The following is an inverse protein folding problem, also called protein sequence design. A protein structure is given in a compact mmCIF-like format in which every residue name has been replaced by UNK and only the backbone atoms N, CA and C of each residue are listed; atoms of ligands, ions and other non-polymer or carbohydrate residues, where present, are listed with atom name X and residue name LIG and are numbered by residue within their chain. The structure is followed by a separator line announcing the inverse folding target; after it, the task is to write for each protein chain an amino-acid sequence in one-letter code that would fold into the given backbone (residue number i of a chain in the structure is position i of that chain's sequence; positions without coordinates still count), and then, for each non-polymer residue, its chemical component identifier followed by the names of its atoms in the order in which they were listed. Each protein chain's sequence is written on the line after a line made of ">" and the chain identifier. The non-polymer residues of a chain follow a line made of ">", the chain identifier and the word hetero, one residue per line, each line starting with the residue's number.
data_IF_441894716290
#
_entry.id   IF_441894716290
#
_cell.length_a   1.000
_cell.length_b   1.000
_cell.length_c   1.000
_cell.angle_alpha   90.00
_cell.angle_beta   90.00
_cell.angle_gamma   90.00
#
_symmetry.space_group_name_H-M   'P 1'
#
loop_
_entity.id
_entity.type
_entity.pdbx_description
1 polymer ?
#
# COMPACT_ATOMS: atom_id res chain seq x y z
N UNK A 1 -10.91 27.83 28.61
CA UNK A 1 -10.77 26.58 28.33
C UNK A 1 -10.60 26.47 27.00
N UNK A 2 -11.62 26.74 26.20
CA UNK A 2 -11.66 26.56 24.09
C UNK A 2 -10.02 27.22 23.98
N UNK A 3 -10.01 27.99 24.37
CA UNK A 3 -8.13 28.47 23.37
C UNK A 3 -6.96 27.05 23.96
N UNK A 4 -7.40 27.12 24.66
CA UNK A 4 -6.02 25.77 24.83
C UNK A 4 -6.19 24.53 24.04
N UNK A 5 -7.92 24.23 23.60
CA UNK A 5 -7.73 23.05 22.24
C UNK A 5 -7.49 23.52 21.19
N UNK A 6 -8.21 24.68 20.93
CA UNK A 6 -7.57 25.34 19.73
C UNK A 6 -6.15 25.92 19.24
N UNK A 7 -5.29 26.24 20.51
CA UNK A 7 -3.82 25.78 20.24
C UNK A 7 -3.35 24.45 20.14
N UNK A 8 -4.04 23.66 20.91
CA UNK A 8 -3.52 22.10 20.79
C UNK A 8 -3.82 21.31 19.13
N UNK A 9 -5.16 21.83 18.31
CA UNK A 9 -5.19 21.46 17.26
C UNK A 9 -4.50 22.52 15.93
N UNK A 10 -4.03 23.59 16.80
CA UNK A 10 -3.40 24.22 15.07
C UNK A 10 -1.63 23.85 15.05
N UNK A 11 -1.62 23.43 17.02
CA UNK A 11 0.02 22.57 16.74
C UNK A 11 -0.17 21.42 16.24
N UNK A 12 -0.46 20.59 16.13
CA UNK A 12 -0.81 19.11 15.58
C UNK A 12 -1.40 19.15 13.78
N UNK A 13 -2.12 20.40 13.53
CA UNK A 13 -1.87 20.63 12.00
C UNK A 13 -0.54 20.84 11.57
N UNK A 14 0.30 21.82 12.49
CA UNK A 14 1.37 22.24 11.46
C UNK A 14 2.71 21.12 11.88
N UNK A 15 2.35 20.14 12.45
CA UNK A 15 3.39 18.88 12.35
C UNK A 15 3.24 18.35 11.20
N UNK A 16 1.95 18.38 10.53
CA UNK A 16 1.81 17.30 9.60
C UNK A 16 1.74 18.01 8.01
N UNK A 17 2.21 19.46 8.07
CA UNK A 17 2.90 20.23 7.12
C UNK A 17 3.79 20.42 6.76
N UNK A 18 5.29 19.69 7.33
CA UNK A 18 7.08 19.91 7.67
C UNK A 18 6.86 18.09 6.44
N UNK A 19 6.07 17.68 5.84
CA UNK A 19 6.42 16.85 4.89
C UNK A 19 7.33 18.15 3.49
N UNK A 20 7.99 18.16 4.00
CA UNK A 20 8.87 18.95 2.70
C UNK A 20 8.13 18.53 1.19
N UNK A 21 7.82 19.43 0.32
CA UNK A 21 7.52 18.99 -1.06
C UNK A 21 9.14 18.63 -1.82
N UNK A 22 8.95 17.15 -1.37
CA UNK A 22 10.90 16.81 -2.05
C UNK A 22 11.22 17.42 -3.05
N UNK A 23 11.99 18.56 -3.02
CA UNK A 23 12.20 19.02 -4.25
C UNK A 23 12.57 17.59 -5.69
N UNK A 24 11.72 18.12 -6.49
CA UNK A 24 11.28 17.34 -7.53
C UNK A 24 12.38 17.19 -8.44
N UNK A 25 13.86 16.29 -7.88
CA UNK A 25 15.08 16.47 -8.79
C UNK A 25 14.60 15.12 -9.81
N UNK A 26 14.28 15.76 -11.14
CA UNK A 26 13.55 14.44 -12.11
C UNK A 26 15.16 14.36 -12.70
N UNK A 27 16.10 13.82 -12.05
CA UNK A 27 17.14 13.22 -12.46
C UNK A 27 17.68 11.63 -11.44
N UNK A 28 16.57 10.80 -11.32
CA UNK A 28 16.96 9.46 -11.13
C UNK A 28 15.70 8.67 -10.93
N UNK A 29 15.26 8.73 -11.99
CA UNK A 29 13.64 7.52 -11.84
C UNK A 29 13.84 6.41 -11.68
N UNK A 30 15.21 5.92 -12.16
CA UNK A 30 15.31 4.41 -12.80
C UNK A 30 16.27 3.92 -11.61
N UNK A 31 15.15 3.70 -10.50
CA UNK A 31 14.61 2.77 -9.64
C UNK A 31 14.35 1.57 -10.33
N UNK A 32 14.84 0.30 -9.32
CA UNK A 32 14.42 -0.99 -10.06
C UNK A 32 12.73 -1.11 -10.78
N UNK A 33 13.03 -1.88 -12.07
CA UNK A 33 12.19 -1.94 -13.10
C UNK A 33 11.06 -3.12 -12.28
N UNK A 34 9.76 -2.57 -12.06
CA UNK A 34 9.15 -3.78 -11.66
C UNK A 34 8.70 -4.94 -12.37
N UNK A 35 8.75 -6.08 -12.11
CA UNK A 35 9.29 -7.45 -13.05
C UNK A 35 7.66 -7.48 -12.95
N UNK A 36 7.56 -9.18 -13.35
CA UNK A 36 6.21 -9.06 -13.91
C UNK A 36 5.19 -10.02 -13.16
N UNK A 37 5.79 -10.04 -11.72
CA UNK A 37 4.19 -10.65 -10.11
C UNK A 37 4.68 -9.61 -9.72
N UNK A 38 5.43 -7.95 -9.61
CA UNK A 38 4.92 -6.80 -8.88
C UNK A 38 3.91 -6.25 -9.33
N UNK A 39 3.81 -6.03 -11.03
CA UNK A 39 2.54 -6.14 -11.44
C UNK A 39 1.54 -6.39 -11.34
N UNK A 40 1.53 -7.72 -11.20
CA UNK A 40 0.30 -8.58 -11.30
C UNK A 40 0.08 -7.99 -9.96
N UNK A 41 0.45 -8.20 -8.99
CA UNK A 41 0.35 -7.92 -7.55
C UNK A 41 -0.22 -6.59 -7.04
N UNK A 42 0.19 -5.34 -8.05
CA UNK A 42 -0.39 -4.28 -7.68
C UNK A 42 -2.05 -4.18 -8.50
N UNK A 43 -1.99 -5.02 -9.36
CA UNK A 43 -3.45 -5.18 -9.96
C UNK A 43 -4.16 -5.83 -9.42
N UNK A 44 -3.70 -6.97 -8.81
CA UNK A 44 -4.68 -8.13 -7.99
C UNK A 44 -4.90 -6.99 -6.22
N UNK A 45 -3.93 -6.24 -5.92
CA UNK A 45 -4.61 -5.68 -4.49
C UNK A 45 -5.29 -4.56 -4.53
N UNK A 46 -5.66 -3.83 -5.82
CA UNK A 46 -6.34 -3.04 -6.24
C UNK A 46 -8.18 -3.47 -6.77
N UNK A 47 -7.60 -4.72 -7.05
CA UNK A 47 -8.83 -5.61 -7.71
C UNK A 47 -9.45 -5.01 -9.15
N UNK A 48 -8.09 -4.63 -9.68
CA UNK A 48 -7.91 -4.02 -11.27
C UNK A 48 -8.26 -5.34 -12.25
N UNK A 49 -9.03 -5.26 -13.44
CA UNK A 49 -8.57 -6.35 -14.35
C UNK A 49 -7.41 -5.90 -15.35
N UNK A 50 -6.75 -6.70 -16.19
CA UNK A 50 -6.08 -6.23 -17.15
C UNK A 50 -6.33 -5.11 -17.81
N UNK A 51 -7.87 -5.52 -18.67
CA UNK A 51 -8.20 -4.18 -19.15
C UNK A 51 -8.62 -3.07 -18.43
N UNK A 52 -8.83 -3.18 -16.96
CA UNK A 52 -9.13 -1.60 -16.62
C UNK A 52 -7.14 -0.85 -16.09
N UNK A 53 -6.05 -1.98 -15.96
CA UNK A 53 -5.29 -1.32 -15.60
C UNK A 53 -4.65 -0.68 -16.94
N UNK A 54 -5.04 -1.10 -18.03
CA UNK A 54 -4.25 -0.70 -19.64
C UNK A 54 -4.93 0.32 -19.75
N UNK A 55 -6.46 0.54 -19.17
CA UNK A 55 -6.89 2.07 -19.32
C UNK A 55 -6.87 2.73 -18.71
N UNK A 56 -6.54 2.95 -17.60
CA UNK A 56 -5.85 3.76 -16.83
C UNK A 56 -4.32 3.97 -16.91
N UNK A 57 -3.37 3.35 -17.32
CA UNK A 57 -2.31 3.56 -17.95
C UNK A 57 -2.11 4.12 -19.37
N UNK A 58 -3.17 4.00 -19.95
CA UNK A 58 -3.48 4.49 -21.45
C UNK A 58 -2.41 3.70 -22.52
N UNK A 59 -2.57 2.32 -22.28
CA UNK A 59 -2.18 1.30 -23.44
C UNK A 59 -2.72 0.05 -23.84
N UNK A 60 -2.07 -0.52 -24.80
CA UNK A 60 -3.25 -1.56 -25.11
C UNK A 60 -3.58 -2.84 -23.90
N UNK A 61 -4.13 -3.73 -23.88
CA UNK A 61 -4.62 -4.50 -22.99
C UNK A 61 -3.52 -5.70 -22.82
N UNK A 62 -3.04 -5.98 -24.45
CA UNK A 62 -2.21 -6.57 -24.99
C UNK A 62 -0.61 -6.16 -24.15
N UNK A 63 -0.15 -5.16 -23.83
CA UNK A 63 0.91 -4.78 -23.31
C UNK A 63 0.64 -5.02 -21.86
N UNK A 64 -0.30 -5.13 -21.40
CA UNK A 64 -0.66 -5.56 -19.46
C UNK A 64 -0.24 -6.82 -19.86
N UNK A 65 -0.76 -7.81 -20.23
CA UNK A 65 -0.23 -9.26 -20.52
C UNK A 65 0.76 -9.30 -21.05
N UNK A 66 1.98 -8.63 -21.23
CA UNK A 66 3.17 -8.44 -21.61
C UNK A 66 3.50 -8.34 -20.55
N UNK A 67 3.39 -7.51 -20.01
CA UNK A 67 4.39 -7.11 -18.83
C UNK A 67 4.40 -7.55 -17.21
N UNK A 68 2.98 -8.72 -16.89
CA UNK A 68 2.61 -9.70 -16.68
C UNK A 68 3.09 -10.88 -16.77
N UNK A 69 3.69 -11.30 -17.64
CA UNK A 69 4.01 -13.03 -18.50
C UNK A 69 5.27 -12.90 -18.81
N UNK A 70 6.24 -11.84 -19.43
CA UNK A 70 7.42 -12.25 -20.08
C UNK A 70 8.67 -11.13 -19.37
N UNK A 71 9.51 -12.06 -18.87
CA UNK A 71 10.58 -11.66 -18.71
C UNK A 71 11.16 -10.59 -19.74
N UNK A 72 12.05 -9.40 -18.80
CA UNK A 72 12.04 -8.32 -19.14
C UNK A 72 11.22 -7.07 -19.97
N UNK A 73 9.92 -7.72 -19.90
CA UNK A 73 9.09 -6.72 -20.81
C UNK A 73 8.35 -6.22 -19.28
N UNK A 74 8.93 -4.83 -19.49
CA UNK A 74 8.21 -4.29 -18.14
C UNK A 74 8.22 -3.14 -18.91
N UNK A 75 7.08 -2.35 -17.52
CA UNK A 75 6.45 -0.83 -17.94
C UNK A 75 7.96 0.04 -17.69
N UNK A 76 8.25 1.24 -18.50
CA UNK A 76 8.87 1.98 -18.89
C UNK A 76 8.58 3.67 -18.58
N UNK A 77 9.47 4.63 -17.98
CA UNK A 77 9.00 6.04 -18.21
C UNK A 77 8.03 6.14 -17.32
N UNK A 78 6.67 6.92 -17.30
CA UNK A 78 5.65 7.52 -16.23
C UNK A 78 4.90 6.32 -16.31
N UNK A 79 4.58 5.10 -17.13
CA UNK A 79 4.06 3.96 -16.48
C UNK A 79 4.57 3.28 -15.17
N UNK A 80 6.06 3.11 -15.45
CA UNK A 80 6.79 2.37 -14.13
C UNK A 80 7.45 3.30 -12.98
N UNK A 81 6.86 4.73 -12.88
CA UNK A 81 6.38 5.56 -11.89
C UNK A 81 5.18 5.28 -11.50
N UNK A 82 4.65 4.94 -11.93
CA UNK A 82 2.69 4.90 -11.46
C UNK A 82 2.90 3.86 -11.12
N UNK A 83 3.09 2.68 -11.43
CA UNK A 83 3.29 1.47 -11.24
C UNK A 83 4.15 1.18 -9.42
N UNK A 84 5.15 1.90 -9.80
CA UNK A 84 5.86 1.85 -8.27
C UNK A 84 5.26 2.69 -7.67
N UNK A 85 5.14 3.60 -7.18
CA UNK A 85 3.77 4.10 -6.46
C UNK A 85 2.76 3.78 -6.21
N UNK A 86 1.92 2.76 -6.94
CA UNK A 86 1.08 2.03 -6.51
C UNK A 86 1.40 0.87 -5.76
N UNK A 87 2.61 0.41 -6.68
CA UNK A 87 3.36 -0.34 -5.53
C UNK A 87 3.71 -0.59 -4.14
N UNK A 88 4.18 0.66 -3.93
CA UNK A 88 4.47 0.85 -2.44
C UNK A 88 3.21 1.13 -1.61
N UNK A 89 2.52 1.78 -2.30
CA UNK A 89 1.01 2.01 -1.61
C UNK A 89 0.30 0.75 -1.31
N UNK A 90 0.25 -0.45 -2.06
CA UNK A 90 -0.03 -1.76 -1.92
C UNK A 90 0.71 -2.79 -0.83
N UNK A 91 1.91 -2.34 -0.77
CA UNK A 91 2.64 -3.12 0.43
C UNK A 91 2.23 -2.26 1.83
N UNK A 92 1.97 -1.18 1.74
CA UNK A 92 0.89 -0.61 2.69
C UNK A 92 0.04 -0.80 3.39
N UNK A 93 -1.10 -1.72 2.44
CA UNK A 93 -2.29 -2.48 2.95
C UNK A 93 -1.76 -3.43 2.96
N UNK A 94 -1.09 -4.33 2.46
CA UNK A 94 -0.66 -5.50 2.69
C UNK A 94 -0.68 -5.69 4.62
N UNK A 95 0.48 -4.69 4.92
CA UNK A 95 0.80 -4.71 6.30
C UNK A 95 0.08 -4.39 7.58
N UNK A 96 -0.69 -3.25 7.00
CA UNK A 96 -1.70 -2.82 7.97
C UNK A 96 -3.27 -4.45 7.73
N UNK A 97 -3.08 -5.01 6.88
CA UNK A 97 -4.22 -6.21 7.10
C UNK A 97 -3.27 -7.08 7.72
N UNK A 98 -2.03 -7.84 7.79
CA UNK A 98 -1.22 -8.35 8.30
C UNK A 98 -1.20 -8.12 10.00
N UNK A 99 -1.30 -6.49 10.25
CA UNK A 99 -1.36 -6.04 12.05
C UNK A 99 -2.97 -5.96 12.56
N UNK A 100 -3.91 -6.24 11.31
CA UNK A 100 -5.21 -5.99 11.86
C UNK A 100 -5.66 -7.90 12.14
N UNK A 101 -5.30 -8.65 11.47
CA UNK A 101 -5.10 -10.22 11.32
C UNK A 101 -4.66 -10.31 12.65
N UNK A 102 -3.17 -9.99 13.15
CA UNK A 102 -2.02 -10.15 14.16
C UNK A 102 -2.86 -9.97 15.51
N UNK A 103 -3.68 -8.70 15.68
CA UNK A 103 -4.17 -8.15 16.79
C UNK A 103 -5.98 -8.84 17.02
N UNK A 104 -6.38 -9.49 15.93
CA UNK A 104 -7.35 -10.47 15.77
C UNK A 104 -7.11 -11.28 16.43
N UNK A 105 -6.22 -12.18 15.74
CA UNK A 105 -5.47 -13.68 16.94
C UNK A 105 -4.66 -13.80 18.17
N UNK A 106 -4.22 -12.48 18.66
CA UNK A 106 -4.30 -12.18 19.88
C UNK A 106 -5.05 -11.84 21.15
N UNK A 107 -6.32 -11.69 20.33
CA UNK A 107 -7.39 -11.15 21.39
C UNK A 107 -8.27 -12.29 21.28
N UNK A 108 -8.34 -13.33 20.48
CA UNK A 108 -9.17 -14.59 20.14
C UNK A 108 -8.43 -15.50 21.25
N UNK A 109 -6.48 -15.80 21.16
CA UNK A 109 -6.33 -16.34 21.67
C UNK A 109 -6.31 -16.18 23.32
N UNK A 110 -6.04 -14.45 23.69
CA UNK A 110 -6.06 -14.03 24.75
C UNK A 110 -7.16 -14.64 25.65
N UNK A 111 -8.81 -13.72 24.96
CA UNK A 111 -10.07 -13.88 25.71
C UNK A 111 -10.32 -15.57 25.49
N UNK A 112 -9.82 -16.52 24.92
CA UNK A 112 -10.50 -18.01 24.86
C UNK A 112 -9.43 -18.39 25.88
N UNK A 113 -8.15 -18.04 25.95
CA UNK A 113 -7.09 -18.48 26.95
C UNK A 113 -8.39 -18.40 28.48
N UNK A 114 -8.03 -17.16 28.26
CA UNK A 114 -8.74 -16.50 29.89
C UNK A 114 -10.30 -17.27 30.03
N UNK A 115 -11.15 -17.51 29.26
CA UNK A 115 -12.47 -18.12 29.35
C UNK A 115 -12.05 -19.64 29.95
N UNK A 116 -11.07 -20.52 29.19
CA UNK A 116 -10.80 -21.42 29.41
C UNK A 116 -10.45 -21.80 30.43
N UNK A 117 -9.70 -21.10 30.89
CA UNK A 117 -9.05 -20.90 32.67
C UNK A 117 -10.13 -20.84 33.43
N UNK A 118 -10.85 -20.06 33.11
CA UNK A 118 -11.83 -19.94 34.51
C UNK A 118 -13.26 -21.07 34.40
N UNK A 119 -13.32 -21.74 33.26
CA UNK A 119 -14.26 -22.89 33.61
C UNK A 119 -12.78 -23.81 33.49
N UNK A 120 -11.76 -24.09 33.52
CA UNK A 120 -11.32 -25.27 34.39
C UNK A 120 -10.92 -25.10 35.36
N UNK A 121 -11.26 -23.82 36.14
CA UNK A 121 -10.52 -23.72 37.62
C UNK A 121 -11.91 -23.43 38.88
N UNK A 122 -13.10 -24.41 37.95
CA UNK A 122 -14.53 -24.59 38.75
C UNK A 122 -14.47 -25.68 39.52
#
# INVERSE_FOLDING_TARGET
>A
MAESCLRQVRASREATVTAEPSRIGLRGLGGPTLGPREVRFVRETFGLSQRDLAKAMNVAPYTVSRWENEEGSAPSGLQQEVLRALHNTAQRVRENEAERAMIGGLIALGIGALIFYLLANR
#
